data_IF_220811907010
#
_entry.id   IF_220811907010
#
_cell.length_a   1.000
_cell.length_b   1.000
_cell.length_c   1.000
_cell.angle_alpha   90.00
_cell.angle_beta   90.00
_cell.angle_gamma   90.00
#
_symmetry.space_group_name_H-M   'P 1'
#
loop_
_entity.id
_entity.type
_entity.pdbx_description
1 polymer ?
#
# COMPACT_ATOMS: atom_id res chain seq x y z
N UNK A 1 -5.44 7.93 25.16
CA UNK A 1 -5.13 6.20 25.21
C UNK A 1 -4.46 6.24 24.07
N UNK A 2 -3.82 4.89 24.61
CA UNK A 2 -2.57 4.69 24.03
C UNK A 2 -3.43 3.83 22.59
N UNK A 3 -1.54 4.60 21.53
CA UNK A 3 -1.88 4.40 20.12
C UNK A 3 -1.43 2.69 19.77
N UNK A 4 -2.22 1.94 18.71
CA UNK A 4 -1.76 0.81 18.39
C UNK A 4 -1.16 0.71 16.83
N UNK A 5 -0.23 0.22 16.55
CA UNK A 5 0.06 -0.49 15.43
C UNK A 5 -1.19 -0.73 14.37
N UNK A 6 -2.44 -1.22 15.10
CA UNK A 6 -3.21 -1.76 14.32
C UNK A 6 -3.88 -0.89 13.73
N UNK A 7 -4.35 0.86 14.72
CA UNK A 7 -4.92 1.75 13.67
C UNK A 7 -4.30 2.07 12.95
N UNK A 8 -2.83 1.91 12.23
CA UNK A 8 -2.30 2.33 11.32
C UNK A 8 -2.47 1.33 10.10
N UNK A 9 -2.22 0.19 10.80
CA UNK A 9 -2.81 -0.84 9.60
C UNK A 9 -4.40 -0.62 9.25
N UNK A 10 -5.45 -0.54 9.80
CA UNK A 10 -6.65 -0.19 9.55
C UNK A 10 -7.03 1.09 8.82
N UNK A 11 -6.12 2.33 9.26
CA UNK A 11 -5.87 3.36 8.34
C UNK A 11 -5.32 3.01 6.67
N UNK A 12 -4.40 2.32 6.46
CA UNK A 12 -4.10 2.13 5.60
C UNK A 12 -4.93 0.95 4.44
N UNK A 13 -5.69 -0.01 5.26
CA UNK A 13 -6.76 -0.65 4.39
C UNK A 13 -7.61 0.00 4.29
N UNK A 14 -8.31 1.27 5.24
CA UNK A 14 -9.19 2.04 4.48
C UNK A 14 -8.61 2.89 3.40
N UNK A 15 -7.68 4.03 3.30
CA UNK A 15 -7.04 4.96 2.18
C UNK A 15 -6.96 3.59 1.06
N UNK A 16 -6.36 2.48 1.12
CA UNK A 16 -6.49 1.79 -0.26
C UNK A 16 -8.19 1.34 -0.92
N UNK A 17 -8.81 0.98 0.31
CA UNK A 17 -10.37 0.63 -0.46
C UNK A 17 -10.43 2.05 -1.09
N UNK A 18 -10.41 3.00 -0.38
CA UNK A 18 -11.08 4.43 -0.69
C UNK A 18 -10.19 4.49 -2.46
N UNK A 19 -8.57 4.42 -2.31
CA UNK A 19 -8.20 4.89 -3.85
C UNK A 19 -8.59 3.94 -4.95
N UNK A 20 -8.68 2.35 -4.34
CA UNK A 20 -9.27 1.94 -5.36
C UNK A 20 -9.67 2.02 -6.89
N UNK A 21 -11.06 2.79 -6.49
CA UNK A 21 -11.84 3.04 -7.65
C UNK A 21 -11.19 4.05 -8.61
N UNK A 22 -9.93 4.75 -8.13
CA UNK A 22 -9.18 5.26 -8.96
C UNK A 22 -7.81 5.34 -8.81
N UNK A 23 -7.22 4.25 -8.97
CA UNK A 23 -6.14 3.50 -8.76
C UNK A 23 -5.20 3.69 -9.97
N UNK A 24 -4.29 4.42 -10.56
CA UNK A 24 -3.78 4.64 -11.55
C UNK A 24 -4.40 5.64 -12.05
N UNK A 25 -4.97 6.31 -12.11
CA UNK A 25 -5.58 7.51 -13.22
C UNK A 25 -4.39 8.67 -12.53
N UNK A 26 -4.29 8.79 -13.74
CA UNK A 26 -2.89 10.11 -14.40
C UNK A 26 -3.25 11.43 -14.42
N UNK A 27 -4.66 11.17 -16.15
CA UNK A 27 -5.30 12.09 -16.24
C UNK A 27 -6.61 12.24 -15.24
N UNK A 28 -6.65 13.34 -14.32
CA UNK A 28 -7.25 13.84 -13.32
C UNK A 28 -8.67 14.44 -14.02
N UNK A 29 -8.47 15.44 -15.01
CA UNK A 29 -9.61 15.33 -15.91
C UNK A 29 -10.50 14.47 -16.08
N UNK A 30 -10.02 13.23 -16.44
CA UNK A 30 -10.75 11.96 -16.60
C UNK A 30 -11.21 10.91 -14.93
N UNK A 31 -10.60 11.79 -14.29
CA UNK A 31 -10.92 11.14 -12.73
C UNK A 31 -12.40 11.55 -12.79
N UNK A 32 -11.95 12.98 -12.56
CA UNK A 32 -12.97 13.53 -12.42
C UNK A 32 -14.58 13.90 -12.95
N UNK A 33 -14.17 13.82 -14.50
CA UNK A 33 -15.38 12.94 -15.15
C UNK A 33 -15.85 11.55 -14.91
N UNK A 34 -15.58 10.82 -14.65
CA UNK A 34 -15.46 9.30 -14.20
C UNK A 34 -16.38 8.80 -12.28
N UNK A 35 -16.18 10.04 -11.40
CA UNK A 35 -16.01 9.56 -10.87
C UNK A 35 -16.32 11.13 -9.54
N UNK A 36 -16.63 12.14 -10.20
CA UNK A 36 -16.32 13.39 -9.32
C UNK A 36 -14.97 13.36 -8.18
N UNK A 37 -15.29 13.86 -7.16
CA UNK A 37 -14.73 13.65 -6.09
C UNK A 37 -15.00 12.65 -4.96
N UNK A 38 -13.71 11.98 -5.05
CA UNK A 38 -14.24 10.49 -4.20
C UNK A 38 -13.83 11.24 -2.83
N UNK A 39 -14.94 10.85 -2.04
CA UNK A 39 -15.31 11.01 -0.62
C UNK A 39 -15.30 9.45 0.13
N UNK A 40 -16.31 8.25 -0.65
CA UNK A 40 -16.66 7.28 -0.26
C UNK A 40 -15.97 6.05 -0.81
N UNK A 41 -16.56 5.20 -0.63
CA UNK A 41 -16.24 3.68 -0.75
C UNK A 41 -16.98 3.62 -2.17
N UNK A 42 -16.09 3.36 -3.41
CA UNK A 42 -16.74 3.18 -4.69
C UNK A 42 -16.56 1.99 -5.56
N UNK A 43 -17.12 1.32 -6.58
CA UNK A 43 -16.56 0.30 -6.89
C UNK A 43 -15.97 0.98 -8.36
N UNK A 44 -15.07 0.54 -8.92
CA UNK A 44 -14.33 0.60 -10.20
C UNK A 44 -15.05 0.87 -11.49
N UNK A 45 -15.33 1.57 -12.32
CA UNK A 45 -16.09 1.51 -13.34
C UNK A 45 -15.30 1.15 -14.97
N UNK A 46 -15.61 0.25 -15.36
CA UNK A 46 -14.97 0.56 -17.15
C UNK A 46 -15.76 1.46 -18.25
N UNK A 47 -15.50 2.58 -19.02
CA UNK A 47 -13.84 1.90 -19.16
C UNK A 47 -12.29 2.66 -18.35
N UNK A 48 -11.23 2.45 -17.83
CA UNK A 48 -10.59 3.30 -17.32
C UNK A 48 -9.37 3.88 -18.44
N UNK A 49 -9.54 5.10 -18.49
CA UNK A 49 -8.72 5.75 -19.71
C UNK A 49 -7.44 5.81 -19.56
N UNK A 50 -6.37 5.54 -18.21
CA UNK A 50 -5.04 5.47 -18.12
C UNK A 50 -4.81 4.41 -18.08
N UNK A 51 -5.69 3.45 -18.40
CA UNK A 51 -5.12 1.40 -18.39
C UNK A 51 -4.04 1.34 -19.11
N UNK A 52 -3.12 0.84 -18.68
CA UNK A 52 -2.12 0.02 -19.64
C UNK A 52 -2.03 -1.49 -20.18
N UNK A 53 -2.90 -2.25 -19.37
CA UNK A 53 -3.48 -3.31 -19.96
C UNK A 53 -3.71 -3.91 -21.38
N UNK A 54 -3.67 -3.44 -21.95
CA UNK A 54 -3.39 -3.29 -23.64
C UNK A 54 -1.64 -3.35 -24.11
N UNK A 55 -1.05 -2.49 -23.27
CA UNK A 55 0.39 -3.53 -23.64
C UNK A 55 0.84 -3.82 -22.54
N UNK A 56 0.35 -3.97 -21.48
CA UNK A 56 1.07 -4.87 -20.35
C UNK A 56 0.69 -6.42 -20.87
N UNK A 57 2.15 -7.16 -20.70
CA UNK A 57 2.04 -8.54 -21.01
C UNK A 57 2.91 -9.46 -19.96
N UNK A 58 2.29 -10.90 -19.27
CA UNK A 58 2.44 -11.56 -18.57
C UNK A 58 2.68 -12.94 -19.37
N UNK A 59 3.16 -13.55 -19.36
CA UNK A 59 3.26 -15.06 -20.00
C UNK A 59 4.06 -16.11 -18.90
N UNK A 60 3.06 -16.80 -17.81
CA UNK A 60 4.20 -17.69 -17.62
C UNK A 60 4.50 -18.78 -18.13
N UNK A 61 5.66 -19.16 -17.60
CA UNK A 61 6.84 -20.40 -17.90
C UNK A 61 6.17 -21.60 -18.18
N UNK A 62 5.50 -21.76 -16.96
CA UNK A 62 5.07 -23.35 -15.97
C UNK A 62 4.30 -22.64 -15.04
N UNK A 63 3.37 -23.89 -14.60
CA UNK A 63 2.46 -23.67 -13.69
C UNK A 63 3.05 -23.03 -12.19
N UNK A 64 4.12 -22.37 -12.42
CA UNK A 64 4.96 -21.72 -10.92
C UNK A 64 4.84 -20.34 -11.09
N UNK A 65 4.46 -20.20 -12.42
CA UNK A 65 3.99 -18.69 -12.19
C UNK A 65 2.78 -18.03 -12.71
N UNK A 66 2.31 -19.59 -13.35
CA UNK A 66 0.47 -19.19 -13.07
C UNK A 66 -0.21 -18.45 -11.86
N UNK A 67 -0.49 -16.86 -12.11
CA UNK A 67 -0.73 -16.23 -10.69
C UNK A 67 -2.03 -15.17 -11.39
N UNK A 68 -2.18 -15.08 -13.27
CA UNK A 68 -3.24 -14.47 -13.66
C UNK A 68 -4.41 -15.16 -13.77
N UNK A 69 -4.80 -16.17 -13.75
CA UNK A 69 -5.75 -16.75 -13.46
C UNK A 69 -6.60 -16.86 -14.62
N UNK A 70 -7.86 -16.41 -14.20
CA UNK A 70 -8.84 -16.21 -14.64
C UNK A 70 -9.38 -15.08 -15.24
N UNK A 71 -8.00 -14.11 -14.59
CA UNK A 71 -7.66 -12.95 -15.01
C UNK A 71 -7.20 -12.50 -16.60
N UNK A 72 -6.26 -13.43 -16.38
CA UNK A 72 -4.94 -13.66 -17.54
C UNK A 72 -6.04 -13.28 -18.97
N UNK A 73 -7.23 -13.33 -19.34
CA UNK A 73 -8.28 -12.90 -20.80
C UNK A 73 -8.41 -11.54 -20.97
N UNK A 74 -8.44 -10.51 -19.89
CA UNK A 74 -8.08 -8.95 -20.03
C UNK A 74 -7.10 -8.52 -20.57
N UNK A 75 -5.92 -9.33 -20.34
CA UNK A 75 -4.63 -8.91 -20.60
C UNK A 75 -4.31 -8.33 -21.90
N UNK A 76 -3.84 -7.11 -22.31
CA UNK A 76 -4.04 -6.67 -23.98
C UNK A 76 -5.62 -6.13 -24.21
N UNK A 77 -6.38 -5.86 -23.74
CA UNK A 77 -7.71 -5.28 -23.74
C UNK A 77 -7.51 -3.94 -23.47
N UNK A 78 -7.99 -2.82 -24.03
CA UNK A 78 -8.06 -1.70 -23.77
C UNK A 78 -8.86 -1.37 -22.95
N UNK A 79 -9.08 -0.01 -22.39
CA UNK A 79 -10.21 0.49 -21.33
C UNK A 79 -10.56 -0.72 -19.92
N UNK A 80 -9.71 -1.85 -19.79
CA UNK A 80 -9.77 -2.49 -18.41
C UNK A 80 -9.63 -2.14 -17.38
N UNK A 81 -9.87 -1.70 -16.39
CA UNK A 81 -9.89 -1.36 -15.11
C UNK A 81 -9.19 -2.13 -14.64
N UNK A 82 -8.15 -1.88 -13.83
CA UNK A 82 -7.19 -2.39 -13.17
C UNK A 82 -7.39 -3.74 -11.96
N UNK A 83 -9.09 -3.41 -11.06
CA UNK A 83 -9.42 -3.45 -10.36
C UNK A 83 -11.26 -3.90 -10.73
N UNK A 84 -11.41 -4.13 -11.79
CA UNK A 84 -12.56 -4.42 -12.17
C UNK A 84 -13.84 -5.04 -11.74
N UNK A 85 -13.56 -5.76 -10.92
CA UNK A 85 -14.27 -7.41 -10.35
C UNK A 85 -14.19 -6.92 -8.85
N UNK A 86 -13.43 -6.03 -8.10
CA UNK A 86 -13.62 -5.52 -6.85
C UNK A 86 -14.94 -4.52 -6.41
N UNK A 87 -15.76 -4.95 -5.04
CA UNK A 87 -16.88 -4.00 -4.91
C UNK A 87 -16.00 -2.73 -4.13
N UNK A 88 -16.93 -1.61 -4.38
CA UNK A 88 -16.91 -0.72 -2.93
C UNK A 88 -15.86 -1.24 -1.49
N UNK A 89 -15.16 -0.67 -1.13
CA UNK A 89 -14.91 -1.02 -0.03
C UNK A 89 -13.86 -2.27 0.19
N UNK A 90 -13.46 -2.82 -1.00
CA UNK A 90 -12.83 -4.07 -1.31
C UNK A 90 -11.00 -3.33 -1.42
N UNK A 91 -10.60 -4.28 -1.03
CA UNK A 91 -8.72 -3.85 -0.72
C UNK A 91 -8.41 -4.64 -2.33
N UNK A 92 -7.14 -3.83 -2.90
CA UNK A 92 -6.76 -4.14 -3.80
C UNK A 92 -5.80 -5.16 -3.27
N UNK A 93 -5.10 -6.15 -4.46
CA UNK A 93 -4.23 -7.38 -4.04
C UNK A 93 -2.98 -7.26 -3.00
N UNK A 94 -2.72 -6.09 -2.82
CA UNK A 94 -1.70 -5.78 -1.85
C UNK A 94 -1.62 -6.21 -0.37
N UNK A 95 -3.00 -4.91 -0.30
CA UNK A 95 -3.91 -5.25 0.85
C UNK A 95 -4.62 -6.32 1.00
N UNK A 96 -4.81 -7.18 0.23
CA UNK A 96 -5.37 -8.48 0.81
C UNK A 96 -4.27 -9.37 1.33
N UNK A 97 -3.13 -9.21 0.50
CA UNK A 97 -1.92 -9.88 1.08
C UNK A 97 -1.48 -9.49 2.39
N UNK A 98 -1.18 -8.11 2.71
CA UNK A 98 -1.02 -7.64 3.71
C UNK A 98 -2.06 -7.90 5.10
N UNK A 99 -3.37 -8.26 5.06
CA UNK A 99 -4.40 -9.36 5.70
C UNK A 99 -3.88 -10.32 5.79
N UNK A 100 -3.25 -11.34 4.45
CA UNK A 100 -3.40 -12.95 4.52
C UNK A 100 -1.68 -12.90 5.59
N UNK A 101 -0.99 -11.85 5.20
CA UNK A 101 0.35 -11.89 6.11
C UNK A 101 -0.08 -11.50 7.61
N UNK A 102 -0.71 -10.63 7.89
CA UNK A 102 -0.97 -10.00 9.44
C UNK A 102 -1.68 -11.58 10.01
N UNK A 103 -2.82 -12.05 9.66
CA UNK A 103 -3.83 -12.89 10.02
C UNK A 103 -2.64 -14.37 10.30
N UNK A 104 -1.14 -14.69 9.19
CA UNK A 104 -0.40 -15.51 8.93
C UNK A 104 0.82 -15.73 10.25
N UNK A 105 1.58 -14.42 10.39
CA UNK A 105 1.78 -13.90 11.82
C UNK A 105 1.29 -14.37 13.40
N UNK A 106 -0.09 -13.83 13.16
CA UNK A 106 -0.49 -13.66 14.53
C UNK A 106 -0.95 -15.27 14.83
N UNK A 107 -1.65 -15.77 14.00
CA UNK A 107 -1.75 -17.63 13.90
C UNK A 107 -0.66 -18.54 14.30
N UNK A 108 1.12 -18.12 14.27
CA UNK A 108 1.84 -18.66 14.17
C UNK A 108 3.13 -18.49 15.60
N UNK A 109 2.34 -17.23 16.10
CA UNK A 109 2.63 -16.41 16.61
C UNK A 109 4.52 -15.94 16.80
N UNK A 110 4.60 -15.23 15.89
CA UNK A 110 6.03 -15.35 14.73
C UNK A 110 6.13 -14.68 13.59
N UNK A 111 7.17 -14.08 12.82
CA UNK A 111 7.38 -13.88 11.06
C UNK A 111 8.42 -14.62 11.14
N UNK A 112 8.22 -15.28 9.85
CA UNK A 112 9.07 -16.47 9.24
C UNK A 112 9.20 -15.96 8.16
N UNK A 113 10.54 -15.27 7.31
CA UNK A 113 10.71 -15.61 5.71
C UNK A 113 10.45 -16.34 4.78
N UNK A 114 10.97 -17.31 5.00
CA UNK A 114 10.44 -18.90 4.90
C UNK A 114 9.20 -19.44 4.32
N UNK A 115 8.56 -19.13 5.78
CA UNK A 115 7.71 -19.84 5.96
C UNK A 115 6.21 -18.78 5.35
N UNK A 116 6.44 -17.45 5.17
CA UNK A 116 5.65 -16.55 4.46
C UNK A 116 5.43 -16.20 2.92
N UNK A 117 7.30 -16.82 2.37
CA UNK A 117 7.24 -16.37 1.20
C UNK A 117 6.29 -18.01 0.58
N UNK A 118 6.55 -18.99 1.32
CA UNK A 118 6.21 -20.18 0.71
C UNK A 118 4.49 -20.06 0.98
N UNK A 119 3.66 -19.42 1.63
CA UNK A 119 2.23 -19.15 2.01
C UNK A 119 2.15 -17.96 0.81
N UNK A 120 2.81 -16.91 0.66
CA UNK A 120 2.83 -16.19 -0.38
C UNK A 120 2.58 -16.81 -1.52
N UNK A 121 3.31 -17.88 -1.91
CA UNK A 121 3.35 -18.62 -3.14
C UNK A 121 1.99 -19.73 -3.49
N UNK A 122 1.77 -20.39 -2.18
CA UNK A 122 0.93 -21.02 -2.43
C UNK A 122 -0.96 -20.18 -2.08
N UNK A 123 -0.78 -19.10 -2.07
CA UNK A 123 -1.92 -17.92 -2.29
C UNK A 123 -1.58 -17.62 -3.43
N UNK A 124 -0.72 -17.37 -4.03
CA UNK A 124 -1.17 -16.17 -5.81
C UNK A 124 -0.94 -17.98 -6.47
N UNK A 125 -0.80 -19.39 -6.09
CA UNK A 125 -0.66 -19.72 -7.25
C UNK A 125 -2.32 -20.73 -7.42
N UNK A 126 -2.93 -20.38 -6.04
CA UNK A 126 -4.13 -21.28 -6.09
C UNK A 126 -5.45 -20.13 -6.45
N UNK A 127 -5.81 -20.67 -7.92
CA UNK A 127 -7.09 -19.96 -8.34
C UNK A 127 -8.17 -19.58 -7.56
N UNK A 128 -8.80 -18.28 -7.13
CA UNK A 128 -10.04 -17.80 -6.66
C UNK A 128 -9.56 -16.83 -5.41
N UNK A 129 -8.65 -16.79 -5.20
CA UNK A 129 -7.80 -16.39 -3.93
C UNK A 129 -7.74 -14.52 -4.17
N UNK A 130 -7.74 -13.78 -5.33
CA UNK A 130 -7.44 -13.03 -5.58
C UNK A 130 -8.38 -12.85 -6.85
N UNK A 131 -9.08 -11.06 -6.71
CA UNK A 131 -10.30 -11.29 -8.31
C UNK A 131 -9.29 -10.11 -9.08
N UNK A 132 -8.20 -9.40 -8.50
CA UNK A 132 -7.11 -7.73 -9.36
C UNK A 132 -7.40 -8.80 -10.62
N UNK A 133 -7.32 -8.09 -11.69
CA UNK A 133 -7.33 -8.30 -13.18
C UNK A 133 -5.56 -8.26 -13.14
N UNK A 134 -5.04 -6.76 -12.68
CA UNK A 134 -3.36 -6.31 -12.97
C UNK A 134 -2.63 -7.11 -11.26
N UNK A 135 -2.26 -7.96 -11.71
CA UNK A 135 -0.99 -8.04 -10.97
C UNK A 135 0.04 -7.59 -10.84
N UNK A 136 0.72 -6.56 -10.50
CA UNK A 136 2.11 -6.01 -10.57
C UNK A 136 3.54 -6.65 -11.22
N UNK A 137 4.18 -5.49 -11.10
CA UNK A 137 5.56 -5.95 -11.69
C UNK A 137 6.23 -6.98 -10.81
N UNK A 138 6.26 -6.36 -9.57
CA UNK A 138 6.81 -7.22 -8.55
C UNK A 138 6.88 -8.73 -8.17
N UNK A 139 5.56 -8.85 -8.39
CA UNK A 139 4.89 -10.23 -8.49
C UNK A 139 5.23 -10.95 -9.62
N UNK A 140 4.47 -10.55 -10.71
CA UNK A 140 5.42 -11.03 -11.95
C UNK A 140 6.73 -11.44 -12.03
N UNK A 141 7.37 -10.02 -12.14
CA UNK A 141 9.35 -10.94 -11.75
C UNK A 141 9.47 -12.00 -10.55
N UNK A 142 8.62 -12.21 -9.41
CA UNK A 142 8.86 -12.85 -8.95
C UNK A 142 8.58 -14.14 -9.13
N UNK A 143 7.80 -14.27 -9.47
CA UNK A 143 7.03 -15.71 -10.53
C UNK A 143 7.67 -16.12 -11.30
N UNK A 144 8.08 -15.33 -11.98
CA UNK A 144 9.00 -15.24 -13.55
C UNK A 144 10.35 -16.43 -12.83
N UNK A 145 10.65 -15.51 -11.30
CA UNK A 145 11.98 -16.32 -11.40
C UNK A 145 11.56 -17.67 -10.62
N UNK A 146 10.24 -17.49 -9.58
CA UNK A 146 10.36 -18.71 -9.22
C UNK A 146 9.97 -20.07 -10.21
N UNK A 147 9.85 -19.66 -11.22
CA UNK A 147 9.23 -21.19 -12.87
C UNK A 147 10.41 -21.22 -13.28
N UNK A 148 11.05 -20.36 -13.06
CA UNK A 148 12.55 -20.51 -13.67
C UNK A 148 13.39 -20.85 -12.75
N UNK A 149 12.54 -21.70 -11.23
CA UNK A 149 13.46 -22.95 -10.13
C UNK A 149 14.48 -21.84 -9.33
N UNK A 150 14.01 -21.16 -9.51
CA UNK A 150 14.85 -20.39 -8.38
C UNK A 150 13.97 -20.35 -6.83
N UNK A 151 15.20 -20.71 -5.82
CA UNK A 151 14.21 -20.63 -4.56
C UNK A 151 13.88 -19.33 -4.16
N UNK A 152 12.58 -19.60 -3.69
CA UNK A 152 11.19 -18.35 -3.24
C UNK A 152 12.09 -17.27 -2.79
N UNK A 153 13.16 -17.39 -1.65
CA UNK A 153 14.44 -16.54 -0.64
C UNK A 153 15.18 -15.49 -1.94
N UNK A 154 15.51 -16.14 -3.06
CA UNK A 154 15.87 -15.63 -4.38
C UNK A 154 15.23 -15.09 -5.82
N UNK A 155 13.92 -14.81 -5.45
CA UNK A 155 12.70 -14.79 -6.68
C UNK A 155 12.52 -13.02 -5.94
N UNK A 156 12.75 -12.34 -5.62
CA UNK A 156 12.99 -11.03 -5.38
C UNK A 156 13.60 -9.82 -6.48
N UNK A 157 12.88 -9.15 -6.79
CA UNK A 157 13.42 -7.99 -8.06
C UNK A 157 13.87 -7.09 -7.82
N UNK A 158 14.77 -6.07 -8.76
CA UNK A 158 15.10 -4.83 -8.15
C UNK A 158 13.96 -3.97 -8.81
N UNK A 159 12.88 -3.46 -8.02
CA UNK A 159 11.73 -3.42 -7.99
C UNK A 159 11.95 -1.72 -7.45
N UNK A 160 11.58 -0.31 -7.97
CA UNK A 160 11.44 0.93 -6.94
C UNK A 160 10.39 1.42 -7.13
N UNK A 161 8.92 0.58 -7.20
CA UNK A 161 8.12 1.30 -6.72
C UNK A 161 7.30 1.39 -5.17
N UNK A 162 6.57 1.97 -4.73
CA UNK A 162 5.68 2.01 -3.45
C UNK A 162 4.98 0.86 -3.13
N UNK A 163 4.40 0.65 -3.90
CA UNK A 163 3.95 -0.88 -3.76
C UNK A 163 4.99 -1.75 -2.70
N UNK A 164 5.90 -1.92 -2.68
CA UNK A 164 7.04 -2.27 -1.69
C UNK A 164 6.60 -2.42 -0.08
N UNK A 165 5.84 -1.00 -0.17
CA UNK A 165 5.73 -0.68 1.17
C UNK A 165 4.50 -1.01 1.71
N UNK A 166 2.92 -1.78 1.14
CA UNK A 166 2.14 -2.00 1.39
C UNK A 166 2.18 -3.53 2.31
N UNK A 167 2.82 -3.89 2.91
CA UNK A 167 2.88 -4.86 4.15
C UNK A 167 3.26 -4.30 5.23
N UNK A 168 4.12 -3.02 5.39
CA UNK A 168 4.52 -2.54 6.44
C UNK A 168 3.78 -2.02 7.34
N UNK A 169 2.50 -1.57 7.34
CA UNK A 169 1.42 -1.23 8.60
C UNK A 169 1.12 -2.63 8.62
N UNK A 170 0.77 -3.90 8.24
CA UNK A 170 0.16 -5.07 9.20
C UNK A 170 1.69 -5.87 9.62
N UNK A 171 2.63 -5.59 8.93
CA UNK A 171 4.00 -6.30 9.92
C UNK A 171 4.26 -5.53 11.24
N UNK A 172 3.81 -4.38 11.04
CA UNK A 172 4.29 -3.42 12.79
C UNK A 172 2.98 -3.76 13.54
N UNK A 173 1.33 -4.44 12.65
CA UNK A 173 0.69 -4.43 13.82
C UNK A 173 0.72 -5.97 14.44
N UNK A 174 1.04 -6.63 13.82
CA UNK A 174 0.99 -8.28 13.50
C UNK A 174 2.53 -8.75 15.15
N UNK A 175 3.31 -7.43 14.44
CA UNK A 175 4.95 -7.86 15.17
C UNK A 175 5.26 -6.47 16.26
N UNK A 176 4.18 -6.29 17.08
CA UNK A 176 3.87 -4.62 17.75
C UNK A 176 4.86 -4.63 18.76
N UNK A 177 4.91 -6.27 19.39
CA UNK A 177 5.76 -6.50 20.64
C UNK A 177 7.18 -6.29 20.36
N UNK A 178 8.02 -6.67 19.50
CA UNK A 178 9.25 -6.13 19.22
C UNK A 178 9.51 -5.28 19.34
N UNK A 179 11.14 -4.88 19.99
CA UNK A 179 11.03 -3.36 20.27
C UNK A 179 12.13 -3.46 19.18
N UNK A 180 11.64 -1.63 19.10
CA UNK A 180 12.38 -1.16 16.91
C UNK A 180 12.91 -1.82 16.65
N UNK A 181 14.63 -2.06 16.96
CA UNK A 181 15.53 -2.41 16.22
C UNK A 181 15.16 -3.52 15.41
N UNK A 182 14.30 -4.81 16.07
CA UNK A 182 13.92 -6.31 15.55
C UNK A 182 13.18 -5.82 14.01
N UNK A 183 11.74 -5.01 14.82
CA UNK A 183 10.82 -4.62 13.88
C UNK A 183 11.29 -3.89 12.08
N UNK A 184 12.37 -3.20 12.44
CA UNK A 184 13.03 -2.96 11.59
C UNK A 184 13.93 -3.84 10.55
N UNK A 185 14.67 -4.56 11.17
CA UNK A 185 15.46 -5.86 10.93
C UNK A 185 14.14 -6.42 10.40
N UNK A 186 12.93 -7.18 10.34
CA UNK A 186 11.77 -7.84 9.85
C UNK A 186 11.53 -7.17 8.44
N UNK A 187 10.73 -5.64 8.97
CA UNK A 187 10.58 -4.91 7.56
C UNK A 187 11.62 -5.41 6.45
N UNK A 188 12.80 -5.10 7.07
CA UNK A 188 13.73 -4.53 5.37
C UNK A 188 13.48 -6.55 4.93
N UNK A 189 14.04 -7.25 5.87
CA UNK A 189 13.97 -8.53 5.20
C UNK A 189 12.73 -9.03 4.26
N UNK A 190 11.28 -8.59 5.09
CA UNK A 190 10.38 -8.60 4.15
C UNK A 190 10.31 -8.32 3.03
N UNK A 191 10.60 -6.74 2.91
CA UNK A 191 10.40 -5.96 1.89
C UNK A 191 11.30 -6.28 0.99
N UNK A 192 12.93 -6.87 1.36
CA UNK A 192 14.40 -6.65 0.54
C UNK A 192 13.45 -8.22 0.06
N UNK A 193 12.39 -9.19 -0.06
CA UNK A 193 12.16 -10.58 -0.22
C UNK A 193 11.61 -10.19 -1.85
N UNK A 194 10.95 -9.37 -2.10
CA UNK A 194 9.98 -9.18 -3.59
C UNK A 194 10.42 -7.41 -3.95
N UNK A 195 11.22 -6.56 -2.74
CA UNK A 195 11.27 -5.47 -3.81
C UNK A 195 12.89 -5.20 -3.11
N UNK A 196 13.84 -5.66 -4.04
CA UNK A 196 15.22 -5.85 -3.45
C UNK A 196 15.82 -4.02 -3.56
N UNK A 197 15.28 -2.99 -4.03
CA UNK A 197 16.20 -1.73 -4.30
C UNK A 197 16.19 -0.96 -2.68
N UNK A 198 17.53 -0.23 -3.22
CA UNK A 198 18.00 0.45 -1.71
C UNK A 198 17.16 1.51 -0.92
N UNK A 199 16.35 2.19 -1.89
CA UNK A 199 15.79 3.17 -1.81
C UNK A 199 14.08 2.70 -0.96
N UNK A 200 13.86 1.85 -1.60
CA UNK A 200 12.46 1.22 -1.09
C UNK A 200 12.50 0.11 0.20
N UNK A 201 13.98 -0.19 0.81
CA UNK A 201 14.21 -0.56 1.76
C UNK A 201 14.67 0.81 3.41
N UNK A 202 15.24 1.37 2.25
CA UNK A 202 15.18 3.02 3.17
C UNK A 202 14.09 3.79 3.45
N UNK A 203 13.15 3.46 2.65
CA UNK A 203 11.86 4.49 2.37
C UNK A 203 11.01 3.35 3.96
N UNK A 204 10.90 1.64 3.51
CA UNK A 204 10.26 0.66 4.60
C UNK A 204 10.81 1.17 6.12
N UNK A 205 11.87 1.37 5.84
CA UNK A 205 12.65 1.68 6.99
C UNK A 205 12.55 2.96 7.80
N UNK A 206 12.39 4.23 6.91
CA UNK A 206 11.71 5.15 7.22
C UNK A 206 9.85 5.39 7.45
N UNK A 207 9.30 4.39 7.37
CA UNK A 207 7.93 4.46 7.77
C UNK A 207 7.92 3.95 8.84
N UNK A 208 8.52 2.79 9.02
CA UNK A 208 8.75 2.51 10.68
C UNK A 208 9.17 3.19 11.65
N UNK A 209 10.81 3.62 11.83
CA UNK A 209 10.25 4.82 12.42
C UNK A 209 9.80 5.93 12.72
N UNK A 210 8.71 6.38 11.80
CA UNK A 210 7.72 7.39 11.64
C UNK A 210 6.74 7.18 12.33
N UNK A 211 6.21 6.13 12.33
CA UNK A 211 5.07 5.03 13.04
C UNK A 211 5.54 5.02 14.34
N UNK A 212 6.78 4.43 14.26
CA UNK A 212 7.24 3.86 16.08
C UNK A 212 7.03 5.56 16.78
N UNK A 213 7.94 6.68 16.27
CA UNK A 213 7.63 7.94 16.80
C UNK A 213 6.05 8.62 17.09
N UNK A 214 5.76 8.12 15.98
CA UNK A 214 3.71 8.34 16.64
C UNK A 214 3.54 7.94 17.74
N UNK A 215 3.61 6.36 17.67
CA UNK A 215 3.17 5.53 18.88
C UNK A 215 3.46 5.75 19.85
N UNK A 216 4.79 6.44 20.14
CA UNK A 216 5.15 6.90 21.29
C UNK A 216 4.86 8.45 21.58
N UNK A 217 3.47 9.10 21.00
CA UNK A 217 3.27 10.22 21.29
C UNK A 217 4.10 11.42 20.22
N UNK A 218 4.79 11.36 20.32
CA UNK A 218 5.47 12.42 18.74
C UNK A 218 3.97 12.86 17.84
N UNK A 219 4.49 14.55 17.81
CA UNK A 219 3.41 14.47 16.15
C UNK A 219 3.73 14.35 15.38
N UNK A 220 2.93 14.50 14.43
CA UNK A 220 3.19 13.57 12.60
C UNK A 220 4.10 14.64 12.22
N UNK A 221 3.74 16.11 12.25
CA UNK A 221 5.23 16.59 11.96
C UNK A 221 6.79 16.52 12.29
N UNK A 222 6.41 17.02 13.38
CA UNK A 222 7.89 16.70 14.55
C UNK A 222 8.44 15.19 13.92
N UNK A 223 7.34 13.56 14.57
CA UNK A 223 7.85 12.77 13.62
C UNK A 223 8.80 12.80 12.11
N UNK A 224 8.47 13.58 11.42
CA UNK A 224 8.56 13.29 9.88
C UNK A 224 9.87 14.24 9.86
N UNK A 225 10.01 15.07 10.36
CA UNK A 225 10.82 16.18 10.46
C UNK A 225 12.05 15.67 10.80
N UNK A 226 11.88 14.59 11.93
CA UNK A 226 13.44 14.11 12.45
C UNK A 226 13.33 12.49 11.81
N UNK A 227 12.56 11.64 11.33
CA UNK A 227 12.98 10.76 11.29
C UNK A 227 12.89 10.24 9.78
N UNK A 228 12.57 11.21 8.59
CA UNK A 228 12.15 11.14 7.39
C UNK A 228 13.11 13.08 6.59
N UNK A 229 13.86 13.46 6.99
CA UNK A 229 14.45 14.41 6.83
C UNK A 229 15.46 14.45 5.57
N UNK A 230 15.79 13.05 5.26
CA UNK A 230 16.37 12.96 4.18
C UNK A 230 15.12 12.54 2.98
N UNK A 231 13.96 12.61 2.96
CA UNK A 231 12.68 12.69 2.48
C UNK A 231 11.90 13.83 1.94
N UNK A 232 11.96 14.17 2.87
CA UNK A 232 10.94 15.85 3.10
C UNK A 232 11.36 16.89 4.09
N UNK A 233 11.92 17.71 3.78
CA UNK A 233 12.48 18.91 4.72
C UNK A 233 10.94 19.21 5.18
N UNK A 234 11.31 19.49 6.68
CA UNK A 234 9.48 20.19 7.13
C UNK A 234 9.37 21.28 7.23
N UNK A 235 10.16 22.43 6.84
CA UNK A 235 10.92 23.85 6.24
C UNK A 235 9.67 23.87 5.17
N UNK A 236 10.25 22.80 3.55
CA UNK A 236 10.03 23.02 2.66
C UNK A 236 8.08 22.38 2.92
N UNK A 237 7.87 21.61 3.59
CA UNK A 237 6.49 21.10 3.65
C UNK A 237 5.61 22.44 4.27
N UNK A 238 6.26 22.88 5.54
CA UNK A 238 4.99 24.11 5.86
C UNK A 238 5.04 25.22 4.89
N UNK A 239 5.79 25.29 4.02
CA UNK A 239 5.95 26.19 2.93
C UNK A 239 4.81 26.08 1.75
N UNK A 240 4.29 24.60 1.57
CA UNK A 240 3.56 24.07 0.70
C UNK A 240 1.93 23.99 1.11
N UNK A 241 2.17 23.74 2.54
CA UNK A 241 0.38 23.88 3.15
C UNK A 241 -0.18 24.72 2.62
N UNK A 242 -0.19 26.08 2.01
CA UNK A 242 -0.97 26.44 1.23
C UNK A 242 -1.24 26.61 -0.31
N UNK A 243 -0.74 25.69 -0.71
CA UNK A 243 -0.98 25.14 -2.01
C UNK A 243 -1.90 24.42 -2.04
N UNK A 244 -2.35 23.63 -2.77
CA UNK A 244 -3.24 22.39 -3.94
C UNK A 244 -2.72 21.51 -3.19
N UNK A 245 -2.94 20.16 -2.75
CA UNK A 245 -2.49 18.71 -3.11
C UNK A 245 -2.06 18.55 -4.35
N UNK A 246 -2.97 19.05 -5.48
CA UNK A 246 -2.87 18.49 -6.98
C UNK A 246 -1.83 18.87 -7.21
N UNK A 247 -1.06 20.50 -6.62
CA UNK A 247 -0.21 21.67 -7.00
C UNK A 247 1.20 20.83 -6.48
N UNK A 248 1.21 20.46 -5.26
CA UNK A 248 2.14 19.31 -4.63
C UNK A 248 2.34 18.04 -5.49
N UNK A 249 1.54 17.69 -5.03
CA UNK A 249 1.38 15.84 -5.40
C UNK A 249 0.30 16.22 -7.01
N UNK A 250 1.45 15.92 -7.69
CA UNK A 250 1.18 16.06 -9.32
C UNK A 250 2.38 16.91 -10.23
N UNK A 251 2.67 18.26 -9.13
CA UNK A 251 3.19 19.00 -10.06
C UNK A 251 4.93 18.97 -9.21
N UNK A 252 5.14 18.88 -8.37
CA UNK A 252 6.27 19.11 -7.57
C UNK A 252 6.61 17.49 -7.58
N UNK A 253 6.16 16.62 -6.89
CA UNK A 253 5.81 15.14 -6.79
C UNK A 253 5.03 14.47 -7.69
N UNK A 254 6.25 14.13 -8.27
CA UNK A 254 4.87 12.89 -9.51
C UNK A 254 3.71 12.24 -8.94
N UNK A 255 2.76 11.69 -9.04
CA UNK A 255 1.89 10.76 -9.20
C UNK A 255 2.20 9.36 -9.93
N UNK A 256 2.92 9.62 -10.51
CA UNK A 256 3.96 7.92 -10.30
C UNK A 256 4.44 7.49 -9.00
N UNK A 257 4.30 5.81 -9.31
CA UNK A 257 4.56 4.95 -8.45
C UNK A 257 5.81 4.55 -7.64
N UNK A 258 7.19 5.31 -8.56
CA UNK A 258 8.29 5.44 -8.28
C UNK A 258 9.05 5.71 -6.79
N UNK A 259 9.46 5.24 -6.10
CA UNK A 259 9.89 5.08 -4.34
C UNK A 259 10.49 6.70 -4.21
N UNK A 260 11.21 7.49 -4.96
CA UNK A 260 12.11 8.51 -5.25
C UNK A 260 11.11 9.35 -5.12
N UNK A 261 9.39 9.84 -5.37
CA UNK A 261 8.67 11.05 -5.81
C UNK A 261 7.40 10.72 -5.38
N UNK A 262 7.13 9.31 -4.74
CA UNK A 262 5.99 8.65 -4.19
C UNK A 262 6.11 9.02 -2.79
N UNK A 263 7.47 8.94 -2.30
CA UNK A 263 7.42 8.49 -0.56
C UNK A 263 7.33 9.97 -0.11
N UNK A 264 8.16 11.17 -0.39
CA UNK A 264 7.96 12.51 -0.16
C UNK A 264 6.50 12.96 -0.38
N UNK A 265 5.68 12.37 -1.91
CA UNK A 265 4.66 12.70 -1.16
C UNK A 265 3.52 12.36 -0.70
N UNK A 266 3.65 11.50 -0.29
CA UNK A 266 2.79 10.57 1.14
C UNK A 266 3.45 11.15 2.39
N UNK A 267 4.53 11.40 2.78
CA UNK A 267 4.75 12.10 3.64
C UNK A 267 4.45 13.84 3.94
N UNK A 268 4.12 14.09 2.72
CA UNK A 268 3.57 15.50 3.21
C UNK A 268 2.17 15.75 3.10
N UNK A 269 1.61 14.41 2.38
CA UNK A 269 -0.04 14.92 2.84
C UNK A 269 0.28 14.20 4.42
N UNK A 270 0.28 13.23 4.93
CA UNK A 270 0.56 13.39 6.16
C UNK A 270 1.20 14.26 7.50
N UNK A 271 1.72 14.82 7.04
CA UNK A 271 2.00 15.89 6.81
C UNK A 271 1.31 17.26 7.69
N UNK A 272 0.60 17.53 6.20
CA UNK A 272 -0.93 18.35 5.95
C UNK A 272 -1.75 18.10 6.83
N UNK A 273 -2.19 16.91 6.88
CA UNK A 273 -3.23 16.45 7.43
C UNK A 273 -3.47 15.35 8.73
N UNK A 274 -1.72 15.99 9.45
CA UNK A 274 -1.97 15.63 10.58
C UNK A 274 -2.89 15.10 11.68
N UNK A 275 -3.82 15.73 11.74
CA UNK A 275 -4.83 15.79 12.76
C UNK A 275 -6.13 15.69 12.03
N UNK A 276 -5.86 15.05 10.49
CA UNK A 276 -7.33 15.08 9.58
C UNK A 276 -7.16 13.45 8.92
N UNK A 277 -7.77 12.74 9.49
CA UNK A 277 -7.37 11.22 8.87
C UNK A 277 -8.39 10.85 7.45
N UNK A 278 -9.71 11.69 7.81
CA UNK A 278 -10.53 11.55 6.46
C UNK A 278 -10.21 12.42 5.42
N UNK A 279 -9.76 13.77 5.89
CA UNK A 279 -9.17 14.14 4.66
C UNK A 279 -7.78 13.94 3.88
N UNK A 280 -7.12 13.44 5.02
CA UNK A 280 -5.76 12.74 4.31
C UNK A 280 -5.97 11.88 3.03
N UNK A 281 -6.95 11.17 3.74
CA UNK A 281 -6.73 9.69 2.81
C UNK A 281 -7.90 9.98 1.08
N UNK A 282 -9.09 11.26 1.32
CA UNK A 282 -9.93 11.74 0.64
C UNK A 282 -8.71 12.80 -0.78
N UNK A 283 -7.73 13.52 0.27
CA UNK A 283 -6.89 13.82 -0.34
C UNK A 283 -5.83 13.20 -1.45
N UNK A 284 -5.45 12.46 -0.74
CA UNK A 284 -4.53 10.87 -1.56
C UNK A 284 -5.19 10.19 -2.49
N UNK A 285 -6.36 9.93 -2.98
CA UNK A 285 -7.69 9.13 -3.24
C UNK A 285 -7.76 10.40 -4.77
N UNK A 286 -8.16 11.93 -4.63
CA UNK A 286 -8.64 12.74 -5.50
C UNK A 286 -7.30 13.60 -6.22
N UNK A 287 -5.73 13.37 -5.81
CA UNK A 287 -4.63 13.49 -6.61
C UNK A 287 -4.49 12.79 -7.82
N UNK A 288 -4.85 11.18 -7.74
CA UNK A 288 -4.85 10.65 -9.07
C UNK A 288 -3.65 9.52 -8.48
N UNK A 289 -3.11 8.96 -9.49
CA UNK A 289 -1.52 8.34 -10.04
C UNK A 289 -1.75 7.09 -9.12
N UNK A 290 -0.83 6.39 -8.38
CA UNK A 290 -0.47 5.38 -7.60
C UNK A 290 -1.04 5.46 -5.83
N UNK A 291 -2.43 5.88 -6.11
CA UNK A 291 -3.24 6.31 -4.84
C UNK A 291 -3.16 5.42 -3.46
N UNK A 292 -3.31 4.39 -4.55
CA UNK A 292 -3.69 3.00 -3.22
C UNK A 292 -1.74 3.19 -2.60
N UNK A 293 -0.96 2.77 -3.07
CA UNK A 293 0.22 2.50 -2.21
C UNK A 293 0.48 3.42 -1.68
N UNK A 294 0.16 4.99 -2.01
CA UNK A 294 1.09 5.85 -1.69
C UNK A 294 -0.50 6.26 -0.56
N UNK A 295 -1.69 5.88 -0.41
CA UNK A 295 -2.61 5.67 0.79
C UNK A 295 -1.97 4.93 2.03
N UNK A 296 -1.62 3.71 1.50
CA UNK A 296 -1.22 2.71 2.26
C UNK A 296 0.10 3.59 3.34
N UNK A 297 0.89 4.47 3.23
CA UNK A 297 1.92 5.53 3.95
C UNK A 297 0.80 6.42 4.52
N UNK A 298 0.00 7.15 4.13
CA UNK A 298 -0.97 8.22 4.43
C UNK A 298 -1.33 7.69 5.32
N UNK A 299 -2.23 6.64 5.02
CA UNK A 299 -3.61 6.11 5.79
C UNK A 299 -2.85 5.19 7.16
N UNK A 300 -1.69 4.73 6.76
CA UNK A 300 -0.71 4.12 8.07
C UNK A 300 -0.43 4.84 8.96
N UNK A 301 0.01 6.28 8.25
CA UNK A 301 0.85 7.54 9.77
C UNK A 301 -0.67 7.70 10.42
N UNK A 302 -1.67 8.30 9.09
CA UNK A 302 -2.99 9.27 10.20
C UNK A 302 -4.03 8.64 10.80
N UNK A 303 -4.35 6.81 10.69
CA UNK A 303 -4.65 5.92 11.30
C UNK A 303 -4.02 6.21 12.58
N UNK A 304 -2.70 5.71 12.70
CA UNK A 304 -2.04 5.59 13.93
C UNK A 304 -2.17 6.99 14.51
N UNK A 305 -2.34 8.00 14.06
CA UNK A 305 -2.24 9.25 15.26
C UNK A 305 -3.41 9.96 15.39
N UNK A 306 -5.29 9.81 14.55
CA UNK A 306 -5.94 10.43 14.27
C UNK A 306 -6.97 9.06 15.00
N UNK A 307 -6.49 8.35 14.77
CA UNK A 307 -7.72 6.76 14.79
C UNK A 307 -8.49 7.08 13.82
N UNK A 308 -8.99 5.73 12.95
CA UNK A 308 -9.61 5.35 12.00
C UNK A 308 -11.01 6.02 12.59
N UNK A 309 -12.19 6.94 12.09
CA UNK A 309 -13.73 6.90 11.80
C UNK A 309 -14.08 5.87 12.14
N UNK A 310 -14.91 5.01 12.79
CA UNK A 310 -15.59 3.46 13.20
C UNK A 310 -16.60 3.62 11.46
N UNK A 311 -17.16 4.94 11.08
CA UNK A 311 -17.79 4.46 9.75
C UNK A 311 -17.10 4.32 8.77
N UNK A 312 -15.90 4.63 8.55
CA UNK A 312 -14.79 4.28 7.53
C UNK A 312 -14.40 2.82 7.60
N UNK A 313 -13.88 2.09 9.08
CA UNK A 313 -14.11 1.32 8.94
C UNK A 313 -14.49 -0.06 9.41
N UNK A 314 -16.00 0.44 9.53
CA UNK A 314 -17.23 -0.66 8.77
C UNK A 314 -17.87 -0.85 7.72
N UNK A 315 -17.32 0.48 6.81
CA UNK A 315 -17.28 0.29 5.61
C UNK A 315 -16.50 -0.84 4.72
N UNK A 316 -15.35 -1.27 5.21
CA UNK A 316 -14.65 -2.50 4.40
C UNK A 316 -15.52 -3.57 4.13
N UNK A 317 -15.28 -3.76 3.19
CA UNK A 317 -15.93 -4.98 2.36
C UNK A 317 -15.49 -5.98 3.60
N UNK A 318 -14.18 -6.51 3.85
CA UNK A 318 -13.80 -7.19 4.81
C UNK A 318 -13.40 -6.52 6.16
N UNK A 319 -13.84 -7.36 7.13
CA UNK A 319 -13.90 -6.43 8.05
C UNK A 319 -12.41 -6.38 8.83
N UNK A 320 -11.83 -5.25 9.92
CA UNK A 320 -10.36 -5.22 9.95
C UNK A 320 -10.42 -6.38 10.89
N UNK A 321 -8.89 -6.54 11.13
CA UNK A 321 -8.66 -7.34 12.26
C UNK A 321 -9.29 -6.43 13.78
N UNK A 322 -10.22 -7.16 14.40
CA UNK A 322 -10.26 -6.56 15.67
C UNK A 322 -9.39 -6.07 16.79
N UNK A 323 -9.35 -4.83 17.41
CA UNK A 323 -8.81 -4.72 18.57
C UNK A 323 -8.47 -4.57 19.83
N UNK A 324 -10.34 -5.70 20.09
CA UNK A 324 -10.09 -6.31 21.56
C UNK A 324 -9.72 -7.65 21.20
N UNK A 325 -9.67 -8.23 20.26
CA UNK A 325 -8.72 -9.49 20.31
C UNK A 325 -7.38 -9.92 20.79
N UNK A 326 -6.58 -8.54 20.08
CA UNK A 326 -5.50 -8.41 20.62
C UNK A 326 -5.03 -8.48 22.00
N UNK A 327 -5.50 -8.08 23.06
CA UNK A 327 -5.26 -7.66 24.58
C UNK A 327 -5.99 -9.03 25.10
N UNK A 328 -5.84 -9.65 24.63
CA UNK A 328 -5.89 -11.42 25.85
C UNK A 328 -4.83 -12.04 25.70
#
# INVERSE_FOLDING_TARGET
MAKHFLDGFVGALCADALAMPVHWYYDRAALMRDYGKVERYLAPKNPHADSILWRSKYAPLNEKGEILHDQAQYWGQRGVHYHQFLKAGENTLNLQLARELYGWIRSRGGYSSEGWLQHYADFMLKPGRHRDTYVEESHRGFFTRYAQGKPLAKCGIWDEHIGGLAHVPALMAACSDLPLGRLRAVVKEHVGSTHAHPNVLRAADTLVRVCWAVREGVIVREAITKEAGDWISGKKAEGWMKQSDEHVVGERFSTACYIAEAMPASLYLAWKYENDFVGGIVANANVGGDSCHRGVVVGGILGLACRVPKAWSDGLLVPPPDLEKVSG
#
